data_IF_850033319741
#
_entry.id   IF_850033319741
#
_cell.length_a   1.000
_cell.length_b   1.000
_cell.length_c   1.000
_cell.angle_alpha   90.00
_cell.angle_beta   90.00
_cell.angle_gamma   90.00
#
_symmetry.space_group_name_H-M   'P 1'
#
loop_
_entity.id
_entity.type
_entity.pdbx_description
1 polymer ?
#
# COMPACT_ATOMS: atom_id res chain seq x y z
N UNK A 1 77.91 -8.79 43.09
CA UNK A 1 76.67 -10.33 42.60
C UNK A 1 75.69 -9.14 44.15
N UNK A 2 75.55 -8.71 44.50
CA UNK A 2 74.44 -7.86 45.42
C UNK A 2 73.83 -6.51 44.51
N UNK A 3 75.14 -5.57 44.17
CA UNK A 3 74.59 -4.54 43.30
C UNK A 3 73.86 -4.56 42.22
N UNK A 4 74.52 -5.59 41.16
CA UNK A 4 73.64 -6.38 40.00
C UNK A 4 72.67 -6.95 39.86
N UNK A 5 72.08 -8.16 41.21
CA UNK A 5 70.91 -8.45 41.25
C UNK A 5 69.43 -7.19 42.07
N UNK A 6 70.20 -6.53 42.79
CA UNK A 6 69.53 -5.24 43.17
C UNK A 6 69.18 -4.21 41.96
N UNK A 7 70.02 -4.01 40.65
CA UNK A 7 69.70 -3.53 39.69
C UNK A 7 68.94 -4.27 38.44
N UNK A 8 68.71 -5.35 38.52
CA UNK A 8 68.10 -6.41 37.68
C UNK A 8 66.97 -6.25 38.05
N UNK A 9 66.57 -6.47 39.66
CA UNK A 9 64.83 -6.75 40.34
C UNK A 9 64.44 -5.21 40.07
N UNK A 10 65.43 -3.67 40.21
CA UNK A 10 64.76 -2.64 39.70
C UNK A 10 64.53 -2.72 38.92
N UNK A 11 64.44 -2.87 37.35
CA UNK A 11 64.19 -2.82 36.32
C UNK A 11 63.58 -4.06 35.97
N UNK A 12 62.68 -4.76 36.35
CA UNK A 12 61.74 -5.59 36.29
C UNK A 12 60.53 -5.21 37.12
N UNK A 13 60.58 -4.51 38.43
CA UNK A 13 60.15 -3.84 39.02
C UNK A 13 59.45 -2.70 37.92
N UNK A 14 60.22 -1.71 37.39
CA UNK A 14 59.91 -0.49 37.07
C UNK A 14 59.04 -1.22 35.63
N UNK A 15 59.27 -2.58 34.80
CA UNK A 15 58.55 -2.98 33.89
C UNK A 15 57.63 -3.42 33.70
N UNK A 16 57.38 -4.24 35.49
CA UNK A 16 55.95 -4.27 35.43
C UNK A 16 54.85 -3.17 36.19
N UNK A 17 55.45 -2.66 36.67
CA UNK A 17 54.39 -0.89 36.55
C UNK A 17 54.82 -0.32 35.64
N UNK A 18 55.39 0.00 34.27
CA UNK A 18 54.82 0.41 33.35
C UNK A 18 53.77 -0.58 32.35
N UNK A 19 54.06 -2.39 32.82
CA UNK A 19 52.69 -3.05 31.83
C UNK A 19 51.53 -3.12 32.90
N UNK A 20 51.36 -2.81 34.15
CA UNK A 20 50.40 -2.09 34.94
C UNK A 20 49.38 -1.20 35.00
N UNK A 21 50.40 0.18 34.29
CA UNK A 21 49.71 1.39 34.18
C UNK A 21 49.10 1.21 32.63
N UNK A 22 49.89 0.63 31.76
CA UNK A 22 49.63 0.27 30.71
C UNK A 22 47.83 -0.21 30.54
N UNK A 23 47.88 -1.81 31.28
CA UNK A 23 46.58 -2.32 31.09
C UNK A 23 45.35 -1.43 31.59
N UNK A 24 45.90 -0.59 33.21
CA UNK A 24 44.83 0.14 33.63
C UNK A 24 44.31 1.13 32.86
N UNK A 25 44.93 2.00 31.83
CA UNK A 25 44.57 2.92 30.61
C UNK A 25 43.71 2.06 29.89
N UNK A 26 44.67 0.61 28.76
CA UNK A 26 43.24 0.27 28.41
C UNK A 26 42.02 -0.53 28.79
N UNK A 27 41.61 -0.79 30.04
CA UNK A 27 40.82 -1.22 30.91
C UNK A 27 39.79 -0.43 30.85
N UNK A 28 40.52 1.16 30.83
CA UNK A 28 39.67 2.40 31.28
C UNK A 28 38.92 2.45 29.84
N UNK A 29 39.59 2.54 28.57
CA UNK A 29 39.63 2.28 27.25
C UNK A 29 38.25 1.30 26.90
N UNK A 30 38.36 -0.03 27.38
CA UNK A 30 38.17 -1.02 26.79
C UNK A 30 36.70 -0.77 27.63
N UNK A 31 36.33 -0.56 29.14
CA UNK A 31 34.83 -0.75 29.76
C UNK A 31 34.13 0.47 29.18
N UNK A 32 34.84 1.55 28.84
CA UNK A 32 34.35 3.01 28.18
C UNK A 32 33.56 2.12 26.89
N UNK A 33 34.42 2.18 25.92
CA UNK A 33 33.85 1.48 24.70
C UNK A 33 32.71 0.54 24.85
N UNK A 34 32.93 -1.03 25.36
CA UNK A 34 31.99 -1.45 25.40
C UNK A 34 30.57 -1.42 26.27
N UNK A 35 30.69 -0.49 27.46
CA UNK A 35 29.78 0.01 28.29
C UNK A 35 28.64 1.08 27.15
N UNK A 36 29.61 1.87 26.16
CA UNK A 36 29.06 3.15 25.56
C UNK A 36 28.46 2.26 24.26
N UNK A 37 28.76 1.35 23.76
CA UNK A 37 28.35 0.44 22.44
C UNK A 37 27.51 -0.71 23.17
N UNK A 38 27.13 -0.79 24.06
CA UNK A 38 25.78 -1.68 24.85
C UNK A 38 24.76 -0.93 24.79
N UNK A 39 25.30 0.68 25.85
CA UNK A 39 23.79 1.31 25.60
C UNK A 39 23.50 1.85 24.76
N UNK A 40 24.40 2.48 23.75
CA UNK A 40 23.94 3.13 22.21
C UNK A 40 23.29 2.13 21.66
N UNK A 41 23.53 0.80 21.54
CA UNK A 41 22.70 -0.24 20.95
C UNK A 41 21.12 -0.48 21.18
N UNK A 42 21.20 -0.31 22.43
CA UNK A 42 19.92 -0.68 23.40
C UNK A 42 18.77 0.86 22.91
N UNK A 43 18.99 1.90 23.62
CA UNK A 43 18.75 2.99 23.03
C UNK A 43 18.75 3.10 21.82
N UNK A 44 19.34 2.55 20.32
CA UNK A 44 18.85 2.45 19.36
C UNK A 44 18.24 1.91 19.20
N UNK A 45 18.20 0.24 19.20
CA UNK A 45 16.82 -0.51 19.32
C UNK A 45 15.41 0.07 20.11
N UNK A 46 15.28 0.36 21.06
CA UNK A 46 14.05 0.60 22.03
C UNK A 46 13.60 2.08 21.03
N UNK A 47 14.47 2.85 21.15
CA UNK A 47 14.07 4.50 20.82
C UNK A 47 14.14 5.01 19.33
N UNK A 48 14.51 4.20 18.30
CA UNK A 48 14.73 4.35 16.89
C UNK A 48 14.17 3.29 16.38
N UNK A 49 15.01 2.03 16.22
CA UNK A 49 14.38 0.67 15.58
C UNK A 49 12.99 0.21 15.60
N UNK A 50 12.53 0.30 17.24
CA UNK A 50 11.53 -0.71 17.88
C UNK A 50 9.98 0.46 16.44
N UNK A 51 9.88 1.71 17.20
CA UNK A 51 8.92 2.85 16.60
C UNK A 51 9.21 3.23 15.37
N UNK A 52 10.23 2.86 14.55
CA UNK A 52 10.19 2.73 13.10
C UNK A 52 9.72 1.66 12.88
N UNK A 53 9.61 0.89 12.89
CA UNK A 53 9.46 -0.69 12.51
C UNK A 53 7.59 -0.28 12.68
N UNK A 54 7.58 -0.38 14.21
CA UNK A 54 5.85 -0.39 14.27
C UNK A 54 5.43 0.64 12.84
N UNK A 55 5.90 2.23 12.85
CA UNK A 55 5.63 3.22 12.16
C UNK A 55 4.90 2.25 10.75
N UNK A 56 6.24 2.32 10.39
CA UNK A 56 6.28 0.93 8.95
C UNK A 56 5.19 0.36 8.97
N UNK A 57 5.08 -0.63 9.69
CA UNK A 57 3.78 -1.51 9.49
C UNK A 57 2.47 -0.95 9.61
N UNK A 58 2.39 -0.32 10.07
CA UNK A 58 0.63 0.96 10.63
C UNK A 58 0.94 1.25 9.04
N UNK A 59 1.64 1.95 8.06
CA UNK A 59 1.55 3.28 7.38
C UNK A 59 1.47 1.82 6.32
N UNK A 60 1.71 1.07 5.97
CA UNK A 60 1.22 -0.25 5.01
C UNK A 60 -0.01 -0.55 5.14
N UNK A 61 -0.79 -1.15 6.30
CA UNK A 61 -1.83 -1.12 6.76
C UNK A 61 -2.54 -0.18 6.10
N UNK A 62 -2.14 1.00 6.78
CA UNK A 62 -3.23 2.46 6.16
C UNK A 62 -3.11 2.72 5.05
N UNK A 63 -1.71 2.09 4.21
CA UNK A 63 -1.65 2.37 1.98
C UNK A 63 -2.60 1.06 1.62
N UNK A 64 -2.48 0.29 2.17
CA UNK A 64 -3.45 -0.73 1.90
C UNK A 64 -4.77 -0.81 1.81
N UNK A 65 -5.13 0.04 2.87
CA UNK A 65 -7.11 0.21 3.18
C UNK A 65 -7.32 1.69 1.91
N UNK A 66 -6.35 2.50 1.81
CA UNK A 66 -6.47 3.47 0.95
C UNK A 66 -6.67 3.12 -0.03
N UNK A 67 -5.98 2.44 -1.06
CA UNK A 67 -5.86 1.74 -1.91
C UNK A 67 -7.25 1.01 -2.23
N UNK A 68 -7.66 -0.08 -1.33
CA UNK A 68 -9.34 -0.63 -1.43
C UNK A 68 -9.84 0.49 -1.45
N UNK A 69 -10.03 1.05 -0.38
CA UNK A 69 -10.81 2.26 -0.77
C UNK A 69 -11.29 3.46 -1.58
N UNK A 70 -10.10 3.32 -2.68
CA UNK A 70 -9.88 4.41 -4.10
C UNK A 70 -10.61 3.63 -5.15
N UNK A 71 -10.17 2.38 -5.56
CA UNK A 71 -11.15 1.06 -5.97
C UNK A 71 -12.43 0.99 -5.73
N UNK A 72 -12.78 1.24 -4.16
CA UNK A 72 -14.21 0.77 -3.97
C UNK A 72 -15.17 1.91 -3.97
N UNK A 73 -14.78 3.24 -4.36
CA UNK A 73 -15.42 4.32 -4.59
C UNK A 73 -15.61 4.54 -5.76
N UNK A 74 -14.56 4.44 -6.55
CA UNK A 74 -14.54 4.56 -8.32
C UNK A 74 -15.41 3.46 -9.01
N UNK A 75 -15.48 2.21 -7.83
CA UNK A 75 -16.45 1.07 -8.57
C UNK A 75 -18.15 1.60 -8.20
N UNK A 76 -18.43 2.02 -7.32
CA UNK A 76 -19.09 2.63 -6.83
C UNK A 76 -19.82 4.06 -7.38
N UNK A 77 -19.17 5.16 -8.01
CA UNK A 77 -18.83 6.27 -8.60
C UNK A 77 -19.57 5.66 -10.02
N UNK A 78 -19.23 4.82 -10.54
CA UNK A 78 -19.51 3.86 -11.97
C UNK A 78 -20.49 3.16 -12.11
N UNK A 79 -20.90 2.40 -10.96
CA UNK A 79 -22.40 2.00 -10.81
C UNK A 79 -23.45 3.04 -10.77
N UNK A 80 -22.71 4.27 -9.93
CA UNK A 80 -23.98 5.65 -9.66
C UNK A 80 -24.15 6.15 -11.25
N UNK A 81 -22.90 6.26 -11.79
CA UNK A 81 -22.95 6.99 -13.10
C UNK A 81 -23.96 6.08 -14.42
N UNK A 82 -24.14 4.43 -14.05
CA UNK A 82 -25.10 3.84 -14.57
C UNK A 82 -26.13 3.92 -14.57
N UNK A 83 -26.54 4.26 -13.20
CA UNK A 83 -28.76 4.03 -12.66
C UNK A 83 -28.64 5.65 -13.25
N UNK A 84 -27.89 6.67 -12.75
CA UNK A 84 -28.12 8.00 -13.53
C UNK A 84 -28.39 8.04 -14.58
N UNK A 85 -27.85 7.14 -15.61
CA UNK A 85 -28.11 7.59 -17.37
C UNK A 85 -29.27 6.37 -17.98
N UNK A 86 -29.50 5.40 -16.89
CA UNK A 86 -30.88 4.82 -16.81
C UNK A 86 -31.98 5.59 -16.99
N UNK A 87 -31.75 6.40 -15.76
CA UNK A 87 -32.89 6.58 -15.04
C UNK A 87 -33.16 8.40 -16.15
N UNK A 88 -32.16 8.45 -16.91
CA UNK A 88 -32.40 9.85 -17.40
C UNK A 88 -33.35 9.15 -18.24
N UNK A 89 -32.89 7.95 -19.52
CA UNK A 89 -33.27 7.34 -20.56
C UNK A 89 -34.24 6.73 -20.22
N UNK A 90 -34.83 6.29 -18.96
CA UNK A 90 -36.43 6.39 -18.88
C UNK A 90 -37.17 7.63 -18.80
N UNK A 91 -36.84 8.70 -18.30
CA UNK A 91 -37.40 9.75 -18.15
C UNK A 91 -37.99 10.17 -19.59
N UNK A 92 -36.74 10.45 -20.61
CA UNK A 92 -36.89 10.75 -21.67
C UNK A 92 -37.66 9.75 -22.67
N UNK A 93 -37.55 8.62 -22.23
CA UNK A 93 -38.66 7.84 -23.20
C UNK A 93 -40.14 7.83 -22.89
N UNK A 94 -40.15 8.10 -21.73
CA UNK A 94 -41.69 8.43 -20.96
C UNK A 94 -41.85 9.85 -21.66
N UNK A 95 -41.43 11.40 -21.29
CA UNK A 95 -41.38 12.34 -22.23
C UNK A 95 -41.65 12.43 -23.43
N UNK A 96 -41.57 11.88 -24.22
CA UNK A 96 -40.81 11.13 -25.80
C UNK A 96 -42.28 10.51 -25.87
N UNK A 97 -42.91 9.63 -25.33
CA UNK A 97 -43.92 8.93 -25.30
C UNK A 97 -45.51 9.34 -25.44
N UNK A 98 -45.31 10.30 -23.77
CA UNK A 98 -46.69 10.97 -23.30
C UNK A 98 -46.50 12.31 -24.56
N UNK A 99 -45.56 12.83 -25.18
CA UNK A 99 -46.12 13.94 -25.64
C UNK A 99 -46.30 13.72 -27.24
N UNK A 100 -46.29 12.11 -27.97
CA UNK A 100 -46.29 11.19 -28.98
C UNK A 100 -47.56 11.77 -30.04
N UNK A 101 -48.55 11.64 -29.32
CA UNK A 101 -49.56 12.46 -30.35
C UNK A 101 -49.24 14.03 -30.91
N UNK A 102 -49.06 14.78 -30.11
CA UNK A 102 -48.70 16.43 -30.20
C UNK A 102 -47.74 16.47 -31.82
N UNK A 103 -46.69 15.88 -31.50
CA UNK A 103 -45.79 15.85 -33.02
C UNK A 103 -46.69 15.02 -34.36
N UNK A 104 -47.10 13.77 -34.14
CA UNK A 104 -48.32 13.45 -34.82
C UNK A 104 -48.94 14.15 -35.54
N UNK A 105 -49.84 15.20 -34.12
CA UNK A 105 -50.44 16.20 -35.36
C UNK A 105 -50.23 17.46 -36.15
N UNK A 106 -48.87 17.88 -35.60
CA UNK A 106 -48.03 18.36 -36.85
C UNK A 106 -47.58 17.93 -38.15
N UNK A 107 -47.55 16.72 -37.69
CA UNK A 107 -47.21 15.83 -39.00
C UNK A 107 -48.03 15.53 -39.57
N UNK A 108 -49.38 15.08 -38.76
CA UNK A 108 -50.68 14.86 -40.60
C UNK A 108 -50.98 16.36 -41.28
N UNK A 109 -50.85 17.61 -40.20
CA UNK A 109 -51.21 18.88 -41.23
C UNK A 109 -49.86 19.10 -42.08
N UNK A 110 -48.66 18.83 -41.60
CA UNK A 110 -47.38 18.90 -42.74
C UNK A 110 -47.74 18.43 -43.85
N UNK A 111 -48.43 17.05 -44.00
CA UNK A 111 -48.84 15.79 -44.56
C UNK A 111 -50.07 15.93 -45.89
N UNK A 112 -51.14 17.18 -45.47
CA UNK A 112 -52.19 17.55 -45.48
C UNK A 112 -51.56 18.47 -46.62
N UNK A 113 -50.80 19.07 -46.30
CA UNK A 113 -50.14 20.67 -47.38
C UNK A 113 -49.94 19.87 -48.40
N UNK A 114 -48.69 18.79 -47.87
CA UNK A 114 -47.81 18.27 -49.24
C UNK A 114 -48.87 17.51 -50.14
N UNK A 115 -50.38 16.78 -49.66
CA UNK A 115 -51.02 16.30 -50.06
C UNK A 115 -51.36 17.24 -51.43
N UNK A 116 -52.22 18.65 -50.85
CA UNK A 116 -52.49 19.79 -51.78
C UNK A 116 -51.03 19.82 -52.62
N UNK A 117 -50.14 19.91 -52.99
CA UNK A 117 -49.32 20.10 -53.79
C UNK A 117 -48.23 21.07 -52.88
N UNK A 118 -48.03 21.30 -52.06
CA UNK A 118 -47.49 21.47 -51.16
C UNK A 118 -45.47 21.01 -50.66
N UNK A 119 -44.27 21.31 -50.29
CA UNK A 119 -43.06 20.56 -50.15
C UNK A 119 -43.56 19.34 -49.10
N UNK A 120 -42.70 18.44 -49.81
CA UNK A 120 -42.83 17.36 -49.26
C UNK A 120 -42.51 17.68 -47.39
N UNK A 121 -43.23 16.48 -46.89
CA UNK A 121 -43.52 16.98 -45.55
C UNK A 121 -42.33 16.17 -44.63
N UNK A 122 -40.99 16.82 -44.20
CA UNK A 122 -39.83 16.00 -43.55
C UNK A 122 -40.50 15.49 -42.34
N UNK A 123 -39.78 13.86 -41.95
CA UNK A 123 -39.91 13.42 -41.02
C UNK A 123 -39.95 14.16 -39.46
N UNK A 124 -40.34 14.46 -38.84
CA UNK A 124 -40.62 14.98 -37.18
C UNK A 124 -38.85 14.44 -36.87
N UNK A 125 -38.55 15.42 -35.91
CA UNK A 125 -37.09 14.81 -35.06
C UNK A 125 -35.44 14.31 -35.49
N UNK A 126 -35.97 14.67 -36.70
CA UNK A 126 -34.69 13.98 -38.03
C UNK A 126 -34.94 11.85 -37.71
N UNK A 127 -36.06 11.74 -37.94
CA UNK A 127 -36.20 10.29 -37.32
C UNK A 127 -35.87 9.53 -38.92
N UNK A 128 -35.91 8.54 -39.07
CA UNK A 128 -35.38 7.71 -40.04
C UNK A 128 -36.36 6.85 -40.72
N UNK A 129 -37.32 7.25 -41.97
CA UNK A 129 -38.18 6.54 -42.67
C UNK A 129 -37.57 4.78 -42.34
N UNK A 130 -38.97 4.06 -42.35
CA UNK A 130 -38.40 2.93 -43.00
C UNK A 130 -38.22 2.40 -44.21
N UNK A 131 -37.82 1.22 -44.63
CA UNK A 131 -37.70 1.10 -46.00
C UNK A 131 -38.83 1.13 -47.17
N UNK A 132 -39.85 0.98 -46.33
CA UNK A 132 -41.32 0.54 -47.46
C UNK A 132 -41.14 2.20 -47.72
N UNK A 133 -41.64 2.26 -49.12
CA UNK A 133 -42.22 3.28 -49.89
C UNK A 133 -43.68 3.32 -50.13
N UNK A 134 -44.81 4.71 -49.34
CA UNK A 134 -45.76 5.53 -49.77
C UNK A 134 -45.93 6.04 -51.19
N UNK A 135 -44.88 6.11 -51.89
CA UNK A 135 -44.47 7.03 -53.36
C UNK A 135 -45.78 6.35 -54.14
N UNK A 136 -45.53 4.98 -54.30
CA UNK A 136 -46.35 4.47 -55.64
C UNK A 136 -47.90 4.56 -55.07
N UNK A 137 -48.52 4.99 -53.61
CA UNK A 137 -49.81 4.99 -53.20
C UNK A 137 -50.43 6.18 -54.20
N UNK A 138 -51.33 5.88 -55.15
CA UNK A 138 -52.10 7.44 -55.88
C UNK A 138 -53.71 7.65 -54.97
N UNK A 139 -54.12 6.88 -54.12
CA UNK A 139 -55.08 7.09 -53.15
C UNK A 139 -54.45 8.33 -52.54
N UNK A 140 -55.01 9.13 -51.58
CA UNK A 140 -54.77 10.10 -50.74
C UNK A 140 -55.16 9.58 -49.63
N UNK A 141 -56.17 8.69 -49.12
CA UNK A 141 -56.61 8.49 -48.06
C UNK A 141 -55.19 6.93 -47.25
N UNK A 142 -54.87 6.02 -48.44
CA UNK A 142 -54.24 4.81 -48.22
C UNK A 142 -52.60 5.56 -48.16
N UNK A 143 -52.76 6.72 -48.77
CA UNK A 143 -51.01 7.09 -49.06
C UNK A 143 -50.85 8.45 -47.84
N UNK A 144 -51.60 8.76 -47.27
CA UNK A 144 -51.49 9.27 -45.98
C UNK A 144 -51.35 8.19 -44.51
N UNK A 145 -52.16 7.20 -44.56
CA UNK A 145 -52.03 6.11 -44.28
C UNK A 145 -50.63 5.36 -43.65
N UNK A 146 -50.51 5.70 -45.15
CA UNK A 146 -48.90 4.68 -45.12
C UNK A 146 -47.96 5.79 -44.28
N UNK A 147 -47.98 7.36 -45.04
CA UNK A 147 -47.33 7.99 -44.48
C UNK A 147 -46.83 7.86 -42.39
N UNK A 148 -48.30 8.03 -42.00
CA UNK A 148 -48.44 7.69 -40.57
C UNK A 148 -47.66 6.62 -39.90
N UNK A 149 -48.24 5.86 -40.97
CA UNK A 149 -47.66 4.20 -40.16
C UNK A 149 -46.12 4.09 -40.23
N UNK A 150 -45.56 4.99 -41.24
CA UNK A 150 -44.05 5.32 -40.96
C UNK A 150 -43.21 6.03 -39.96
N UNK A 151 -44.10 7.01 -40.20
CA UNK A 151 -43.67 7.93 -38.71
C UNK A 151 -44.22 7.15 -37.21
N UNK A 152 -44.81 6.25 -37.13
CA UNK A 152 -45.72 5.47 -36.44
C UNK A 152 -44.35 4.75 -35.92
N UNK A 153 -43.76 3.78 -36.65
CA UNK A 153 -42.56 2.49 -37.31
C UNK A 153 -41.56 3.47 -36.61
N UNK A 154 -41.10 4.49 -37.21
CA UNK A 154 -40.04 5.14 -37.17
C UNK A 154 -39.85 5.65 -35.69
N UNK A 155 -40.76 6.14 -35.14
CA UNK A 155 -40.45 6.66 -33.73
C UNK A 155 -40.48 5.83 -32.90
N UNK A 156 -41.50 4.32 -32.82
CA UNK A 156 -40.99 3.12 -32.23
C UNK A 156 -39.55 2.58 -32.69
N UNK A 157 -38.98 2.41 -33.73
CA UNK A 157 -37.86 1.89 -32.95
C UNK A 157 -36.45 2.91 -32.46
N UNK A 158 -36.53 4.70 -32.50
CA UNK A 158 -36.61 5.48 -32.34
C UNK A 158 -36.07 5.34 -30.48
N UNK A 159 -37.89 4.67 -30.05
CA UNK A 159 -37.76 4.84 -28.61
C UNK A 159 -36.92 3.11 -28.31
N UNK A 160 -37.09 2.04 -29.45
CA UNK A 160 -36.27 0.96 -28.62
C UNK A 160 -34.30 0.92 -28.75
N UNK A 161 -34.08 2.02 -29.62
CA UNK A 161 -32.66 2.98 -29.77
C UNK A 161 -32.39 3.38 -28.25
N UNK A 162 -33.14 4.24 -27.58
CA UNK A 162 -33.28 4.62 -26.58
C UNK A 162 -33.07 3.73 -25.30
N UNK A 163 -34.11 2.76 -24.98
CA UNK A 163 -34.05 1.92 -24.40
C UNK A 163 -32.61 1.13 -24.73
N UNK A 164 -32.43 0.48 -25.74
CA UNK A 164 -30.83 0.04 -25.69
C UNK A 164 -29.38 0.38 -25.44
N UNK A 165 -29.53 1.55 -25.58
CA UNK A 165 -28.46 2.64 -25.66
C UNK A 165 -28.31 2.90 -24.36
N UNK A 166 -29.57 3.83 -24.04
CA UNK A 166 -29.56 4.71 -22.93
C UNK A 166 -29.76 4.04 -21.47
N UNK A 167 -30.39 3.05 -21.70
CA UNK A 167 -30.72 2.28 -20.27
C UNK A 167 -29.74 1.16 -20.13
N UNK A 168 -30.28 0.00 -21.20
CA UNK A 168 -29.50 -1.58 -21.24
C UNK A 168 -28.14 -1.55 -20.96
N UNK A 169 -27.74 -0.83 -21.64
CA UNK A 169 -26.34 -0.81 -22.16
C UNK A 169 -25.44 -0.62 -20.91
N UNK A 170 -25.69 0.28 -20.59
CA UNK A 170 -24.88 0.80 -18.89
C UNK A 170 -25.67 0.20 -17.68
N UNK A 171 -26.74 -0.62 -17.86
CA UNK A 171 -26.58 -1.43 -16.90
C UNK A 171 -26.46 -2.87 -17.20
N UNK A 172 -26.16 -3.19 -17.98
CA UNK A 172 -25.18 -4.97 -19.13
C UNK A 172 -23.72 -4.40 -18.52
N UNK A 173 -22.98 -3.38 -18.54
CA UNK A 173 -21.99 -2.88 -18.02
C UNK A 173 -21.62 -3.36 -16.79
N UNK A 174 -22.69 -2.81 -15.80
CA UNK A 174 -22.55 -3.08 -14.37
C UNK A 174 -23.54 -4.74 -13.70
N UNK A 175 -23.64 -5.79 -14.70
CA UNK A 175 -24.07 -6.49 -14.42
C UNK A 175 -25.25 -6.79 -13.41
N UNK A 176 -26.16 -6.13 -13.72
CA UNK A 176 -27.01 -6.26 -12.61
C UNK A 176 -28.09 -6.84 -13.08
N UNK A 177 -28.31 -8.14 -13.01
CA UNK A 177 -29.28 -9.20 -13.24
C UNK A 177 -30.66 -8.72 -13.36
N UNK A 178 -31.28 -8.18 -11.78
CA UNK A 178 -32.62 -7.27 -11.95
C UNK A 178 -33.17 -6.65 -12.76
N UNK A 179 -32.43 -5.91 -13.86
CA UNK A 179 -33.10 -5.60 -14.64
C UNK A 179 -33.02 -6.11 -16.50
N UNK A 180 -32.81 -8.05 -16.41
CA UNK A 180 -33.11 -8.66 -17.47
C UNK A 180 -33.90 -8.41 -17.51
N UNK A 181 -34.81 -8.91 -16.63
CA UNK A 181 -36.20 -8.95 -17.28
C UNK A 181 -37.05 -8.13 -17.71
N UNK A 182 -36.89 -6.95 -16.96
CA UNK A 182 -37.31 -5.55 -17.10
C UNK A 182 -36.88 -4.98 -18.18
N UNK A 183 -36.27 -5.59 -19.03
CA UNK A 183 -35.65 -5.11 -20.57
C UNK A 183 -36.47 -5.98 -21.23
N UNK A 184 -36.61 -7.31 -20.98
CA UNK A 184 -37.30 -7.67 -22.35
C UNK A 184 -38.77 -7.22 -21.65
N UNK A 185 -39.44 -7.33 -20.70
CA UNK A 185 -40.99 -6.65 -20.26
C UNK A 185 -41.01 -5.49 -21.42
N UNK A 186 -40.18 -4.19 -21.06
CA UNK A 186 -40.17 -3.07 -21.67
C UNK A 186 -39.65 -2.58 -22.99
N UNK A 187 -39.73 -4.07 -23.68
CA UNK A 187 -39.47 -4.43 -25.46
C UNK A 187 -40.69 -4.91 -25.68
N UNK A 188 -41.38 -5.98 -25.29
CA UNK A 188 -42.43 -6.22 -25.49
C UNK A 188 -43.42 -5.43 -25.06
N UNK A 189 -43.29 -4.73 -24.33
CA UNK A 189 -44.05 -3.53 -23.88
C UNK A 189 -44.21 -2.56 -25.14
N UNK A 190 -43.62 -2.03 -25.37
CA UNK A 190 -43.18 -0.94 -26.47
C UNK A 190 -43.96 -1.72 -27.71
N UNK A 191 -43.58 -2.84 -28.51
CA UNK A 191 -44.44 -3.81 -29.07
C UNK A 191 -45.63 -3.74 -29.10
N UNK A 192 -46.08 -4.79 -28.22
CA UNK A 192 -47.58 -4.49 -27.67
C UNK A 192 -47.93 -2.89 -28.10
N UNK A 193 -47.50 -1.66 -27.51
CA UNK A 193 -48.65 -0.56 -27.60
C UNK A 193 -48.52 -0.26 -29.29
N UNK A 194 -47.27 -0.76 -29.95
CA UNK A 194 -46.89 -0.26 -31.24
C UNK A 194 -47.94 -1.05 -32.17
N UNK A 195 -48.13 -2.24 -31.95
CA UNK A 195 -49.32 -3.26 -32.63
C UNK A 195 -50.39 -2.87 -32.45
N UNK A 196 -51.10 -2.52 -31.01
CA UNK A 196 -52.31 -2.17 -30.48
C UNK A 196 -52.20 -0.69 -31.60
N UNK A 197 -51.80 0.40 -31.48
CA UNK A 197 -52.23 0.95 -32.44
C UNK A 197 -51.98 0.88 -33.72
N UNK A 198 -51.44 -0.16 -34.58
CA UNK A 198 -51.27 0.01 -35.68
C UNK A 198 -52.59 -0.58 -36.09
N UNK A 199 -53.43 -1.63 -34.97
CA UNK A 199 -54.76 -2.10 -35.20
C UNK A 199 -55.50 -1.22 -35.20
N UNK A 200 -55.52 -0.26 -34.17
CA UNK A 200 -56.51 0.87 -34.31
C UNK A 200 -56.70 1.91 -35.66
N UNK A 201 -55.51 1.89 -36.23
CA UNK A 201 -55.21 2.66 -37.45
C UNK A 201 -55.87 1.73 -38.73
N UNK A 202 -55.03 0.28 -38.76
CA UNK A 202 -56.13 -0.40 -39.47
C UNK A 202 -57.56 -0.27 -39.95
N UNK A 203 -58.19 -0.78 -38.45
CA UNK A 203 -59.62 -0.54 -38.46
C UNK A 203 -60.17 0.88 -38.27
N UNK A 204 -59.58 2.05 -38.35
CA UNK A 204 -60.30 3.27 -38.78
C UNK A 204 -59.22 3.93 -40.32
N UNK A 205 -58.70 3.93 -40.94
CA UNK A 205 -57.75 4.49 -42.18
C UNK A 205 -57.74 5.76 -42.22
N UNK A 206 -59.21 6.21 -42.15
CA UNK A 206 -59.44 7.76 -42.07
C UNK A 206 -59.40 8.71 -40.66
N UNK A 207 -58.98 8.04 -39.54
CA UNK A 207 -58.69 8.39 -38.33
C UNK A 207 -57.88 9.87 -38.41
N UNK A 208 -56.97 10.03 -39.22
CA UNK A 208 -56.44 11.49 -39.55
C UNK A 208 -56.95 12.25 -39.69
N UNK A 209 -58.29 12.64 -40.48
CA UNK A 209 -59.23 13.88 -40.70
C UNK A 209 -59.60 14.03 -39.45
N UNK A 210 -59.45 13.36 -38.41
CA UNK A 210 -60.37 14.51 -36.93
C UNK A 210 -59.42 14.00 -35.82
N UNK A 211 -58.01 14.17 -36.13
CA UNK A 211 -57.22 13.62 -35.32
C UNK A 211 -56.60 15.02 -34.94
N UNK A 212 -57.22 15.30 -33.35
CA UNK A 212 -56.95 16.24 -32.40
C UNK A 212 -56.92 15.55 -30.93
N UNK A 213 -56.73 16.68 -30.14
CA UNK A 213 -56.78 16.19 -28.88
C UNK A 213 -58.46 15.65 -28.05
N UNK A 214 -59.05 15.71 -29.09
CA UNK A 214 -60.46 15.41 -28.59
C UNK A 214 -60.87 14.02 -29.38
N UNK A 215 -60.14 13.71 -30.71
CA UNK A 215 -60.48 12.50 -31.14
C UNK A 215 -60.15 10.71 -30.27
N UNK A 216 -61.22 10.22 -30.34
CA UNK A 216 -61.15 9.17 -29.37
C UNK A 216 -59.57 8.25 -29.82
N UNK A 217 -59.10 7.89 -31.12
CA UNK A 217 -58.01 7.47 -30.85
C UNK A 217 -56.65 8.31 -30.23
N UNK A 218 -56.45 9.79 -30.26
CA UNK A 218 -55.65 10.25 -29.50
C UNK A 218 -55.94 10.49 -28.08
N UNK A 219 -56.81 10.03 -27.19
CA UNK A 219 -57.22 9.76 -26.20
C UNK A 219 -56.37 8.23 -25.80
N UNK A 220 -56.86 6.98 -26.84
CA UNK A 220 -56.50 5.93 -26.36
C UNK A 220 -55.23 5.57 -26.56
N UNK A 221 -54.01 6.29 -27.77
CA UNK A 221 -52.89 6.48 -27.51
C UNK A 221 -52.17 7.15 -25.78
N UNK A 222 -52.66 8.28 -25.49
CA UNK A 222 -52.50 8.97 -24.09
C UNK A 222 -52.66 7.64 -23.38
N UNK A 223 -54.13 7.31 -23.07
CA UNK A 223 -54.32 6.14 -21.78
C UNK A 223 -53.58 4.77 -21.95
N UNK A 224 -53.38 4.43 -23.11
CA UNK A 224 -52.66 3.03 -23.60
C UNK A 224 -51.43 3.31 -23.37
N UNK A 225 -50.30 4.93 -23.15
CA UNK A 225 -49.20 5.26 -22.53
C UNK A 225 -49.11 5.18 -21.20
N UNK A 226 -50.39 5.77 -20.80
CA UNK A 226 -50.54 5.22 -19.01
C UNK A 226 -50.52 4.13 -18.48
N UNK A 227 -51.79 3.23 -19.13
CA UNK A 227 -51.37 1.70 -19.12
C UNK A 227 -50.30 0.96 -19.24
N UNK A 228 -49.81 1.26 -20.32
CA UNK A 228 -48.22 0.55 -20.57
C UNK A 228 -47.39 0.90 -19.46
N UNK A 229 -47.46 2.41 -19.02
CA UNK A 229 -46.22 2.77 -17.68
C UNK A 229 -47.24 1.62 -16.24
N UNK A 230 -48.14 2.03 -16.19
CA UNK A 230 -48.57 0.80 -14.94
C UNK A 230 -48.63 -0.39 -14.97
N UNK A 231 -49.14 -0.96 -15.89
CA UNK A 231 -48.57 -2.49 -16.33
C UNK A 231 -47.56 -2.88 -15.85
N UNK A 232 -46.56 -1.97 -16.82
CA UNK A 232 -45.10 -2.54 -16.54
C UNK A 232 -44.40 -1.72 -15.42
N UNK A 233 -44.76 -1.56 -14.02
CA UNK A 233 -44.40 -0.76 -12.43
C UNK A 233 -43.30 0.23 -13.09
N UNK A 234 -43.31 0.73 -14.18
CA UNK A 234 -42.13 1.92 -14.42
C UNK A 234 -41.77 3.29 -13.15
N UNK A 235 -42.77 3.69 -12.57
CA UNK A 235 -43.01 4.17 -11.64
C UNK A 235 -42.05 3.79 -10.29
N UNK A 236 -42.47 2.62 -10.19
CA UNK A 236 -41.67 1.89 -9.10
C UNK A 236 -40.56 1.75 -9.67
N UNK A 237 -40.56 1.17 -10.56
CA UNK A 237 -38.92 1.20 -11.33
C UNK A 237 -37.90 2.33 -11.29
N UNK A 238 -38.27 3.36 -11.70
CA UNK A 238 -37.62 4.54 -11.29
C UNK A 238 -37.24 5.35 -10.18
N UNK A 239 -38.24 4.77 -8.79
CA UNK A 239 -38.50 5.34 -7.58
C UNK A 239 -37.15 4.63 -7.23
N UNK A 240 -37.30 2.96 -7.68
CA UNK A 240 -36.33 1.93 -7.07
C UNK A 240 -35.11 2.30 -7.57
N UNK A 241 -34.75 2.52 -9.23
CA UNK A 241 -33.27 3.44 -8.89
C UNK A 241 -33.01 4.73 -8.59
N UNK A 242 -33.93 5.23 -8.52
CA UNK A 242 -33.61 6.71 -8.06
C UNK A 242 -33.12 6.33 -6.25
N UNK A 243 -34.01 5.45 -5.64
CA UNK A 243 -33.48 5.16 -4.33
C UNK A 243 -31.80 4.16 -4.11
N UNK A 244 -31.67 3.61 -5.12
CA UNK A 244 -30.49 3.12 -5.17
C UNK A 244 -29.54 4.05 -5.46
N UNK A 245 -29.56 4.93 -6.44
CA UNK A 245 -28.94 6.11 -6.72
C UNK A 245 -28.53 6.99 -5.49
N UNK A 246 -29.69 7.19 -4.93
CA UNK A 246 -29.45 7.89 -3.10
C UNK A 246 -28.45 7.50 -2.19
N UNK A 247 -29.05 5.85 -2.09
CA UNK A 247 -27.76 4.91 -1.07
C UNK A 247 -26.54 4.97 -1.51
N UNK A 248 -26.36 4.53 -3.27
CA UNK A 248 -24.93 4.26 -3.62
C UNK A 248 -24.14 5.81 -3.19
N UNK A 249 -24.59 6.95 -3.68
CA UNK A 249 -23.92 8.36 -3.45
C UNK A 249 -23.89 8.50 -1.75
N UNK A 250 -24.57 8.25 -0.61
CA UNK A 250 -24.38 7.99 0.96
C UNK A 250 -23.20 7.10 1.09
N UNK A 251 -23.21 5.85 0.16
CA UNK A 251 -21.77 4.83 0.83
C UNK A 251 -20.75 5.55 0.07
N UNK A 252 -20.92 6.04 -1.08
CA UNK A 252 -19.71 7.21 -1.40
C UNK A 252 -19.02 7.76 -0.80
N UNK A 253 -20.08 8.95 -0.15
CA UNK A 253 -19.51 9.82 0.76
C UNK A 253 -19.22 9.17 2.19
N UNK A 254 -19.63 7.94 2.52
CA UNK A 254 -19.11 7.54 3.63
C UNK A 254 -17.37 6.99 3.46
N UNK A 255 -17.16 6.14 2.20
CA UNK A 255 -16.05 5.85 1.75
C UNK A 255 -15.12 6.98 1.50
N UNK A 256 -15.17 8.21 0.95
CA UNK A 256 -14.70 9.42 1.11
C UNK A 256 -14.37 10.17 2.52
N UNK A 257 -15.64 9.96 3.33
CA UNK A 257 -15.56 10.07 4.96
C UNK A 257 -14.14 9.23 5.69
N UNK A 258 -14.09 8.54 5.56
CA UNK A 258 -13.42 7.06 5.66
C UNK A 258 -11.95 7.45 5.18
N UNK A 259 -11.51 8.05 3.65
CA UNK A 259 -10.28 8.09 3.11
C UNK A 259 -9.58 9.35 3.82
N UNK A 260 -10.95 10.04 3.99
CA UNK A 260 -10.28 11.14 4.72
C UNK A 260 -9.72 11.25 6.17
N UNK A 261 -9.90 10.61 6.64
CA UNK A 261 -9.54 9.91 7.84
C UNK A 261 -8.46 9.14 8.19
N UNK A 262 -8.67 8.31 7.04
CA UNK A 262 -7.08 7.55 7.09
C UNK A 262 -5.65 8.62 5.65
N UNK A 263 -6.35 9.24 5.28
CA UNK A 263 -4.92 11.01 5.09
C UNK A 263 -5.04 11.32 6.33
N UNK A 264 -5.69 11.84 7.51
CA UNK A 264 -5.42 12.59 8.44
C UNK A 264 -4.40 11.52 9.28
N UNK A 265 -4.44 10.49 9.82
CA UNK A 265 -3.84 9.14 10.03
C UNK A 265 -2.70 8.81 9.43
N UNK A 266 -2.65 8.87 8.43
CA UNK A 266 -0.73 9.14 7.73
C UNK A 266 -0.54 10.37 7.59
N UNK A 267 -0.87 11.49 7.89
CA UNK A 267 -0.27 12.79 8.08
C UNK A 267 0.35 12.76 9.32
N UNK A 268 -0.39 12.07 10.44
CA UNK A 268 0.09 11.81 11.75
C UNK A 268 1.08 10.46 12.36
N UNK A 269 0.93 9.93 11.36
CA UNK A 269 1.90 8.62 10.84
C UNK A 269 3.56 9.46 10.50
N UNK A 270 3.52 10.28 9.61
CA UNK A 270 4.31 11.06 9.15
C UNK A 270 5.18 12.31 9.99
N UNK A 271 4.06 12.72 10.80
CA UNK A 271 4.12 13.47 11.91
C UNK A 271 4.95 12.66 12.91
N UNK A 272 4.16 11.84 13.47
CA UNK A 272 4.93 10.68 14.15
C UNK A 272 6.80 10.45 14.21
N UNK A 273 6.72 9.99 12.59
CA UNK A 273 7.88 9.86 12.51
C UNK A 273 9.40 10.72 12.01
N UNK A 274 8.41 12.37 12.06
CA UNK A 274 9.27 13.84 12.18
C UNK A 274 9.70 13.69 13.60
N UNK A 275 8.28 13.64 14.43
CA UNK A 275 9.18 13.96 15.94
C UNK A 275 9.94 12.76 16.37
N UNK A 276 10.11 11.91 16.03
CA UNK A 276 11.56 10.68 16.21
C UNK A 276 13.15 11.58 16.29
N UNK A 277 12.39 12.30 14.91
CA UNK A 277 13.96 12.95 14.38
C UNK A 277 14.20 14.31 14.98
N UNK A 278 13.28 15.14 15.97
CA UNK A 278 12.98 16.01 16.84
C UNK A 278 13.89 15.20 18.24
N UNK A 279 13.46 14.03 18.63
CA UNK A 279 13.70 13.59 19.75
C UNK A 279 15.36 13.66 19.69
N UNK A 280 16.34 13.61 19.34
CA UNK A 280 17.64 12.91 19.15
C UNK A 280 18.27 14.73 18.97
N UNK A 281 17.70 15.79 19.11
CA UNK A 281 17.89 17.16 19.18
C UNK A 281 18.14 17.59 17.76
N UNK A 282 19.65 18.83 17.44
CA UNK A 282 19.34 18.97 16.28
C UNK A 282 20.68 18.08 15.76
N UNK A 283 20.56 16.97 15.92
CA UNK A 283 21.47 15.79 15.52
C UNK A 283 21.57 15.73 13.79
N UNK A 284 21.22 16.49 13.15
CA UNK A 284 21.13 16.76 11.73
C UNK A 284 20.75 15.92 10.71
N UNK A 285 20.71 14.29 11.53
CA UNK A 285 20.63 12.94 10.89
C UNK A 285 18.92 12.64 10.71
N UNK A 286 18.76 12.64 9.40
CA UNK A 286 17.37 12.01 9.16
C UNK A 286 17.29 11.13 10.28
N UNK A 287 16.32 9.99 10.17
CA UNK A 287 15.71 8.77 10.70
C UNK A 287 16.62 7.92 10.33
N UNK A 288 16.46 7.97 8.91
CA UNK A 288 16.87 7.28 7.51
C UNK A 288 18.42 6.73 7.71
N UNK A 289 19.70 8.10 7.46
CA UNK A 289 20.52 8.15 7.98
C UNK A 289 20.91 7.95 9.21
N UNK A 290 20.33 7.39 10.24
CA UNK A 290 20.65 7.09 11.71
C UNK A 290 20.27 5.21 11.50
N UNK A 291 19.76 4.88 10.52
CA UNK A 291 19.46 3.67 11.02
C UNK A 291 20.15 2.83 9.47
N UNK A 292 20.49 3.70 8.83
CA UNK A 292 22.37 3.63 7.70
C UNK A 292 22.99 3.38 8.86
N UNK A 293 23.35 4.38 9.73
CA UNK A 293 24.56 4.58 9.76
C UNK A 293 24.65 3.58 11.45
N UNK A 294 23.68 3.78 11.67
CA UNK A 294 23.98 3.08 12.99
C UNK A 294 24.95 1.54 13.45
N UNK A 295 24.01 0.71 12.25
CA UNK A 295 25.42 -0.37 12.10
C UNK A 295 26.73 -0.63 11.83
N UNK A 296 27.41 0.52 11.50
CA UNK A 296 28.91 1.05 11.44
C UNK A 296 29.18 1.56 12.26
N UNK A 297 28.21 2.51 13.05
CA UNK A 297 28.77 2.69 14.20
C UNK A 297 29.04 1.83 15.89
N UNK A 298 28.33 1.25 15.12
CA UNK A 298 28.06 0.32 16.29
C UNK A 298 29.30 -0.80 16.41
N UNK A 299 29.31 -1.13 15.03
CA UNK A 299 30.83 -1.99 14.67
C UNK A 299 32.29 -1.56 14.72
N UNK A 300 32.22 -0.34 14.46
CA UNK A 300 33.46 0.44 14.64
C UNK A 300 34.20 0.51 16.49
N UNK A 301 32.37 0.88 16.75
CA UNK A 301 33.12 0.80 18.71
C UNK A 301 33.22 -0.16 18.91
N UNK A 302 32.79 -1.40 18.52
CA UNK A 302 32.64 -2.89 19.04
C UNK A 302 34.39 -3.38 18.45
N UNK A 303 34.53 -3.01 17.47
CA UNK A 303 35.90 -3.33 16.72
C UNK A 303 37.15 -2.64 17.89
N UNK A 304 37.03 -1.03 18.29
CA UNK A 304 37.98 -0.92 19.13
C UNK A 304 37.98 -1.43 20.42
N UNK A 305 36.87 -1.49 21.09
CA UNK A 305 36.39 -2.77 22.38
C UNK A 305 37.27 -3.85 21.88
N UNK A 306 37.06 -4.89 21.20
CA UNK A 306 37.76 -5.77 20.74
C UNK A 306 39.77 -6.15 20.97
N UNK A 307 39.84 -4.88 19.83
CA UNK A 307 40.94 -4.49 19.98
C UNK A 307 41.38 -4.22 21.30
N UNK A 308 41.15 -3.60 21.92
CA UNK A 308 41.61 -2.99 23.59
C UNK A 308 41.82 -4.31 24.21
N UNK A 309 40.45 -5.46 24.39
CA UNK A 309 40.59 -6.15 24.84
C UNK A 309 41.47 -7.53 25.12
N UNK A 310 41.80 -7.61 23.77
CA UNK A 310 43.01 -8.61 22.92
C UNK A 310 44.29 -8.04 23.55
N UNK A 311 44.79 -6.15 23.50
CA UNK A 311 45.60 -5.62 23.97
C UNK A 311 45.70 -6.23 25.72
N UNK A 312 44.86 -6.16 26.21
CA UNK A 312 44.94 -6.51 27.70
C UNK A 312 44.75 -7.90 28.19
N UNK A 313 44.77 -8.91 27.35
CA UNK A 313 45.23 -10.14 27.37
C UNK A 313 46.18 -10.56 27.20
N UNK A 314 47.22 -9.15 25.97
CA UNK A 314 48.50 -9.81 26.06
C UNK A 314 48.76 -9.36 27.05
N UNK A 315 48.63 -8.10 27.75
CA UNK A 315 49.51 -7.65 28.78
C UNK A 315 49.44 -8.36 30.05
N UNK A 316 47.75 -8.84 29.89
CA UNK A 316 48.28 -9.72 31.20
C UNK A 316 49.62 -10.98 31.45
N UNK A 317 49.19 -11.96 29.31
CA UNK A 317 49.91 -12.99 29.46
C UNK A 317 51.33 -12.58 29.47
N UNK A 318 51.53 -11.47 28.97
CA UNK A 318 52.95 -11.16 29.62
C UNK A 318 53.32 -10.83 30.71
N UNK A 319 53.21 -10.25 31.71
CA UNK A 319 53.03 -10.11 33.34
C UNK A 319 53.10 -11.78 34.21
N UNK A 320 52.21 -12.42 33.63
CA UNK A 320 52.10 -13.78 33.69
C UNK A 320 53.25 -14.65 33.49
N UNK A 321 54.09 -14.00 32.46
CA UNK A 321 55.31 -14.94 31.75
C UNK A 321 56.19 -14.36 32.63
N UNK A 322 56.28 -13.32 33.29
CA UNK A 322 56.88 -12.30 33.91
C UNK A 322 57.22 -13.23 35.44
N UNK A 323 56.25 -13.13 35.63
CA UNK A 323 55.74 -13.43 37.43
C UNK A 323 56.28 -14.91 37.28
N UNK A 324 56.08 -16.16 36.02
CA UNK A 324 56.34 -17.01 36.40
C UNK A 324 58.17 -17.56 36.09
N UNK A 325 59.03 -17.11 35.38
CA UNK A 325 59.75 -16.30 35.10
C UNK A 325 60.91 -16.73 36.18
N UNK A 326 59.97 -15.43 37.75
CA UNK A 326 60.84 -15.30 38.76
C UNK A 326 60.57 -16.43 39.81
N UNK A 327 59.19 -16.67 39.59
CA UNK A 327 59.40 -17.59 40.41
C UNK A 327 58.05 -18.89 40.01
N UNK A 328 59.10 -20.02 39.43
CA UNK A 328 58.43 -21.00 38.61
C UNK A 328 57.59 -22.02 39.46
N UNK A 329 57.97 -21.94 40.60
CA UNK A 329 57.38 -23.20 41.50
C UNK A 329 55.93 -22.37 42.22
N UNK A 330 55.77 -21.21 42.03
CA UNK A 330 54.55 -20.53 42.27
C UNK A 330 54.15 -20.48 43.22
N UNK A 331 54.90 -20.26 44.54
CA UNK A 331 55.45 -20.50 45.94
C UNK A 331 54.57 -18.79 46.48
N UNK A 332 54.82 -17.69 45.50
CA UNK A 332 54.82 -17.21 46.14
C UNK A 332 53.13 -16.12 45.10
N UNK A 333 53.15 -16.13 44.24
CA UNK A 333 51.59 -15.52 43.71
C UNK A 333 51.36 -17.10 42.56
N UNK A 334 50.12 -17.40 42.92
CA UNK A 334 49.34 -17.93 42.07
C UNK A 334 48.58 -17.35 40.91
N UNK A 335 48.29 -18.11 39.59
CA UNK A 335 47.35 -17.93 38.67
C UNK A 335 46.14 -16.71 39.10
N UNK A 336 45.55 -17.34 40.28
CA UNK A 336 44.04 -16.96 40.61
C UNK A 336 44.79 -14.96 41.10
N UNK A 337 45.75 -15.36 41.56
CA UNK A 337 46.09 -13.85 42.69
C UNK A 337 46.16 -12.66 41.05
N UNK A 338 47.29 -13.71 39.83
CA UNK A 338 47.43 -12.64 38.81
C UNK A 338 46.16 -12.35 37.94
N UNK A 339 44.87 -12.95 38.44
CA UNK A 339 43.83 -12.49 37.81
C UNK A 339 42.84 -11.84 38.57
N UNK A 340 43.24 -11.76 39.65
CA UNK A 340 42.68 -10.68 40.51
C UNK A 340 43.82 -9.79 40.26
N UNK A 341 45.01 -9.42 40.23
CA UNK A 341 45.52 -7.82 39.94
C UNK A 341 44.82 -7.36 38.76
N UNK A 342 44.96 -8.08 37.70
CA UNK A 342 44.71 -7.66 36.01
C UNK A 342 43.33 -8.18 35.46
N UNK A 343 41.79 -8.01 36.50
CA UNK A 343 40.69 -8.94 35.80
C UNK A 343 40.75 -8.55 34.36
N UNK A 344 40.34 -10.08 33.76
CA UNK A 344 39.93 -9.51 32.49
C UNK A 344 38.32 -9.80 32.05
N UNK A 345 37.75 -8.55 31.67
CA UNK A 345 36.38 -8.83 31.21
C UNK A 345 35.91 -10.28 30.54
N UNK A 346 36.68 -10.55 29.75
CA UNK A 346 36.41 -12.25 28.97
C UNK A 346 37.76 -12.91 29.76
N UNK A 347 37.79 -13.64 30.61
CA UNK A 347 38.75 -14.03 31.64
C UNK A 347 38.91 -15.21 30.79
N UNK A 348 40.25 -15.63 30.25
CA UNK A 348 40.22 -16.76 29.70
C UNK A 348 40.98 -18.09 30.53
N UNK A 349 41.15 -18.13 32.18
CA UNK A 349 41.09 -19.16 32.95
C UNK A 349 39.61 -19.01 33.71
N UNK A 350 38.73 -18.04 33.19
CA UNK A 350 36.83 -18.53 33.92
C UNK A 350 36.49 -20.02 33.52
N UNK A 351 35.50 -20.33 34.21
CA UNK A 351 34.93 -21.31 34.06
C UNK A 351 34.26 -21.44 32.18
N UNK A 352 34.20 -22.59 31.60
CA UNK A 352 33.98 -22.12 29.89
C UNK A 352 32.68 -21.55 30.42
N UNK A 353 31.79 -21.93 30.76
CA UNK A 353 30.23 -21.17 30.81
C UNK A 353 30.39 -19.90 31.27
N UNK A 354 30.92 -19.58 31.41
CA UNK A 354 31.03 -17.54 32.38
C UNK A 354 32.21 -17.25 31.25
N UNK A 355 33.03 -17.78 30.59
CA UNK A 355 33.62 -17.18 29.40
C UNK A 355 32.49 -17.44 28.00
N UNK A 356 31.71 -17.91 27.85
CA UNK A 356 30.89 -18.34 26.82
C UNK A 356 29.63 -16.73 26.91
N UNK A 357 29.21 -16.65 28.31
CA UNK A 357 28.27 -15.84 28.82
C UNK A 357 28.99 -14.52 28.36
N UNK A 358 30.21 -14.16 28.73
CA UNK A 358 30.99 -12.42 28.78
C UNK A 358 30.84 -12.70 27.58
N UNK A 359 31.47 -13.45 26.51
CA UNK A 359 31.73 -13.61 25.17
C UNK A 359 29.98 -13.47 24.38
N UNK A 360 29.45 -13.90 24.65
CA UNK A 360 27.83 -13.44 24.09
C UNK A 360 27.62 -12.28 24.33
N UNK A 361 27.37 -11.65 25.60
CA UNK A 361 27.43 -10.10 25.89
C UNK A 361 28.01 -9.16 25.24
N UNK A 362 29.36 -9.81 25.11
CA UNK A 362 29.98 -8.72 23.85
C UNK A 362 29.50 -8.56 22.75
N UNK A 363 28.66 -9.37 21.80
CA UNK A 363 27.94 -9.75 20.87
C UNK A 363 26.46 -8.75 20.92
N UNK A 364 26.09 -8.09 21.47
CA UNK A 364 25.13 -7.78 22.06
C UNK A 364 24.85 -6.04 20.90
N UNK A 365 25.94 -5.41 20.60
CA UNK A 365 26.05 -4.60 19.57
C UNK A 365 25.80 -5.38 17.95
N UNK A 366 26.31 -6.71 18.03
CA UNK A 366 25.99 -6.99 16.51
C UNK A 366 24.76 -7.84 16.18
N UNK A 367 24.46 -8.04 17.46
CA UNK A 367 22.87 -8.90 17.33
C UNK A 367 21.53 -7.84 17.18
N UNK A 368 22.27 -6.06 17.92
CA UNK A 368 21.35 -5.10 17.07
C UNK A 368 21.24 -4.72 16.04
N UNK A 369 22.67 -5.21 15.22
CA UNK A 369 22.96 -4.30 13.85
C UNK A 369 22.38 -5.61 13.09
N UNK A 370 22.06 -6.66 13.41
CA UNK A 370 21.38 -7.73 12.39
C UNK A 370 19.89 -7.39 12.42
N UNK A 371 19.10 -7.35 13.68
CA UNK A 371 17.79 -6.44 13.57
C UNK A 371 17.52 -5.44 12.81
N UNK A 372 18.37 -4.43 12.92
CA UNK A 372 18.76 -3.10 11.91
C UNK A 372 18.17 -3.73 10.63
N UNK A 373 19.37 -4.68 10.06
CA UNK A 373 19.32 -5.35 8.50
C UNK A 373 17.77 -5.85 8.15
N UNK A 374 17.77 -6.91 9.30
CA UNK A 374 15.97 -7.40 9.10
C UNK A 374 14.77 -6.51 8.98
N UNK A 375 15.18 -5.39 9.64
CA UNK A 375 14.13 -4.34 9.29
C UNK A 375 14.32 -3.50 8.25
N UNK A 376 15.58 -3.42 7.86
CA UNK A 376 16.02 -2.73 6.19
C UNK A 376 15.48 -3.53 5.45
N UNK A 377 15.49 -4.56 5.11
CA UNK A 377 15.50 -5.78 4.18
C UNK A 377 13.28 -5.65 4.54
N UNK A 378 12.83 -6.30 5.56
CA UNK A 378 11.49 -5.56 5.94
C UNK A 378 10.74 -4.58 5.21
N UNK A 379 11.63 -3.44 5.07
CA UNK A 379 11.11 -2.29 4.83
C UNK A 379 11.25 -2.16 3.36
N UNK A 380 12.68 -3.04 2.43
CA UNK A 380 12.24 -2.99 1.02
C UNK A 380 11.04 -3.98 -0.07
N UNK A 381 10.33 -4.34 0.95
CA UNK A 381 9.23 -5.12 0.49
C UNK A 381 7.79 -4.35 0.51
N UNK A 382 8.01 -2.82 0.92
CA UNK A 382 7.39 -2.05 0.90
C UNK A 382 7.19 -0.89 0.30
N UNK A 383 6.13 -0.58 -0.32
CA UNK A 383 6.17 0.55 -1.44
C UNK A 383 6.43 2.10 -0.50
N UNK A 384 7.33 2.79 -0.86
CA UNK A 384 7.80 4.26 -0.22
C UNK A 384 8.03 4.77 1.24
N UNK A 385 8.66 2.85 1.67
CA UNK A 385 8.73 2.93 3.00
C UNK A 385 9.91 3.74 3.17
N UNK A 386 10.74 4.05 2.34
CA UNK A 386 12.13 4.87 2.42
C UNK A 386 11.65 6.17 1.03
N UNK A 387 10.88 6.74 1.55
CA UNK A 387 10.74 8.11 0.39
C UNK A 387 11.52 9.05 0.09
N UNK A 388 12.72 8.49 -0.36
CA UNK A 388 14.26 9.38 -0.88
C UNK A 388 15.02 8.34 -1.39
N UNK A 389 15.07 7.13 -0.66
CA UNK A 389 15.91 6.54 -1.40
C UNK A 389 16.21 5.64 -2.73
N UNK A 390 16.88 6.19 -3.44
CA UNK A 390 16.95 5.90 -4.94
C UNK A 390 18.17 4.32 -5.09
N UNK A 391 17.50 3.70 -6.28
CA UNK A 391 18.51 2.53 -6.04
C UNK A 391 20.13 2.97 -5.94
N UNK A 392 20.65 4.19 -6.01
CA UNK A 392 22.05 4.12 -5.84
C UNK A 392 22.36 3.55 -4.53
N UNK A 393 21.18 4.08 -3.41
CA UNK A 393 21.30 4.45 -1.78
C UNK A 393 21.52 2.58 -1.51
N UNK A 394 20.59 1.92 -2.37
CA UNK A 394 20.44 1.07 -1.88
C UNK A 394 21.95 -0.19 -1.82
N UNK A 395 22.60 0.62 -2.82
CA UNK A 395 24.15 -0.17 -2.94
C UNK A 395 24.79 0.29 -1.55
N UNK A 396 24.98 1.43 -1.73
CA UNK A 396 25.23 2.29 -0.33
C UNK A 396 24.97 1.49 1.27
N UNK A 397 23.72 1.12 1.26
CA UNK A 397 23.44 -0.01 2.33
C UNK A 397 24.00 -0.76 2.32
N UNK A 398 23.93 -1.96 1.30
CA UNK A 398 24.59 -2.74 0.93
C UNK A 398 26.50 -2.73 1.50
N UNK A 399 26.91 -1.90 1.31
CA UNK A 399 28.62 -1.64 1.39
C UNK A 399 28.65 -1.60 2.86
N UNK A 400 27.61 -0.61 3.70
CA UNK A 400 28.17 -0.07 4.92
C UNK A 400 27.69 -1.62 5.89
N UNK A 401 26.72 -1.98 5.47
CA UNK A 401 26.52 -3.34 6.35
C UNK A 401 27.63 -4.71 5.84
N UNK A 402 28.26 -4.81 4.48
CA UNK A 402 29.47 -5.51 4.97
C UNK A 402 30.55 -4.79 5.00
N UNK A 403 30.69 -3.73 5.70
CA UNK A 403 32.22 -3.52 6.41
C UNK A 403 31.69 -3.19 7.72
N UNK A 404 30.32 -3.35 7.98
CA UNK A 404 30.27 -3.31 9.49
C UNK A 404 30.58 -4.92 9.73
N UNK A 405 29.48 -6.02 8.90
CA UNK A 405 29.94 -7.18 9.55
C UNK A 405 31.52 -7.56 9.08
N UNK A 406 32.67 -7.13 8.44
CA UNK A 406 33.54 -7.08 8.42
C UNK A 406 34.55 -6.74 9.57
N UNK A 407 33.99 -5.79 10.42
CA UNK A 407 34.19 -5.69 11.65
C UNK A 407 33.74 -6.21 12.91
N UNK A 408 32.76 -6.66 12.62
CA UNK A 408 32.56 -7.56 14.04
C UNK A 408 32.81 -8.79 13.89
N UNK A 409 33.39 -9.43 12.59
CA UNK A 409 34.04 -10.84 11.76
C UNK A 409 34.77 -11.06 12.63
N UNK A 410 35.83 -9.99 11.95
CA UNK A 410 37.05 -10.01 12.23
C UNK A 410 37.14 -9.84 13.50
N UNK A 411 36.56 -8.48 14.62
CA UNK A 411 36.59 -8.29 15.64
C UNK A 411 36.47 -9.42 16.81
N UNK A 412 35.86 -10.37 16.63
CA UNK A 412 35.01 -11.54 17.19
C UNK A 412 36.18 -12.54 17.10
N UNK A 413 36.94 -13.12 15.61
CA UNK A 413 37.68 -14.07 15.60
C UNK A 413 39.24 -13.72 15.92
N UNK A 414 39.22 -12.28 16.22
CA UNK A 414 40.89 -11.44 17.05
C UNK A 414 41.04 -12.29 18.36
N UNK A 415 39.23 -11.65 18.87
CA UNK A 415 39.48 -11.79 20.41
C UNK A 415 39.31 -13.58 21.04
N UNK A 416 38.78 -14.39 19.93
CA UNK A 416 38.67 -15.42 20.25
C UNK A 416 40.20 -16.46 20.14
N UNK A 417 40.86 -15.77 19.08
CA UNK A 417 42.40 -15.93 19.05
C UNK A 417 42.72 -15.85 19.85
N UNK A 418 43.00 -14.89 20.72
CA UNK A 418 43.58 -13.95 21.99
C UNK A 418 43.42 -14.71 23.05
N UNK A 419 41.74 -15.07 23.47
CA UNK A 419 41.58 -16.29 24.46
C UNK A 419 42.23 -17.68 24.40
N UNK A 420 42.07 -18.18 23.22
CA UNK A 420 42.66 -19.32 23.02
C UNK A 420 44.33 -19.37 23.22
N UNK A 421 45.23 -18.79 22.53
CA UNK A 421 46.24 -18.43 22.59
C UNK A 421 46.87 -18.41 23.78
N UNK A 422 45.93 -18.08 24.99
CA UNK A 422 46.71 -17.55 26.12
C UNK A 422 46.33 -18.67 27.29
N UNK A 423 45.68 -19.40 27.13
CA UNK A 423 45.64 -20.85 27.59
C UNK A 423 46.54 -21.42 26.82
N UNK A 424 46.73 -22.08 25.91
CA UNK A 424 47.72 -22.54 25.29
C UNK A 424 49.51 -22.16 25.34
N UNK A 425 49.99 -20.93 26.51
CA UNK A 425 51.12 -20.73 26.89
C UNK A 425 51.35 -21.34 28.13
N UNK A 426 49.96 -21.66 29.07
CA UNK A 426 50.16 -21.79 30.30
C UNK A 426 50.53 -23.33 30.91
N UNK A 427 50.03 -23.85 29.79
CA UNK A 427 50.70 -25.57 30.21
C UNK A 427 52.04 -25.12 29.92
N UNK A 428 52.42 -25.81 30.70
CA UNK A 428 54.63 -25.68 31.17
C UNK A 428 54.30 -26.63 29.92
N UNK A 429 55.28 -26.74 29.24
CA UNK A 429 56.04 -27.91 28.45
C UNK A 429 56.25 -28.89 29.08
N UNK A 430 55.11 -30.11 28.92
CA UNK A 430 55.56 -31.31 28.77
C UNK A 430 56.80 -31.79 27.34
N UNK A 431 57.26 -31.09 27.61
CA UNK A 431 58.63 -30.88 26.05
C UNK A 431 60.15 -30.82 26.54
N UNK A 432 60.32 -31.26 27.96
CA UNK A 432 61.65 -31.28 28.34
C UNK A 432 61.83 -32.27 28.81
N UNK A 433 60.67 -33.10 28.75
CA UNK A 433 61.06 -34.57 29.49
C UNK A 433 61.37 -35.90 27.86
N UNK A 434 61.59 -35.11 27.00
CA UNK A 434 62.05 -36.49 25.56
C UNK A 434 63.32 -35.27 25.35
N UNK A 435 64.35 -35.48 25.86
CA UNK A 435 65.61 -35.24 25.93
C UNK A 435 66.81 -35.76 26.83
#
# INVERSE_FOLDING_TARGET
MAEIDKNLQKAIDDHLKRLYERYKSNTKVFTAAISGNISLSIIFVISILFPFLYLQIDARATNSEQERLSQGIAQQEQRAAAYRQAVTGLKKVYEAVENMPKPLEGYILALEKEAAGGPAAPMPDGLKPPPESCSSITDKDRWMECRIRQYMAARAAQYQEVLASEIAAPLERINIKEFDQWKADLQAGILRYTDRFRAEMTANPSFWRNFDRNAPIYKSMIEGIHRFYADHHFEEIGRRMSESLAARQAEVEQLNQKKAQIQESKEGLNNALKNIKTRFGKLGLEVEDAILLAPLALSALFFVAALQLCQNIKLRKSFHRLFQASDPQKVAITDAEIALAMPLWVDPLAPPIQRKIKLAALMIPAIASVLTLLVVFYCWTIPDAFAGLTGMDHVKYVLYYLLSAGFFIYGFQRTRSAIKNYGASLTPAERITEA
#
